data_IF_465601903343
#
_entry.id   IF_465601903343
#
_cell.length_a   1.000
_cell.length_b   1.000
_cell.length_c   1.000
_cell.angle_alpha   90.00
_cell.angle_beta   90.00
_cell.angle_gamma   90.00
#
_symmetry.space_group_name_H-M   'P 1'
#
loop_
_entity.id
_entity.type
_entity.pdbx_description
1 polymer ?
2 water ?
#
# COMPACT_ATOMS: atom_id res chain seq x y z
N UNK A 1 3.00 -18.36 -13.59
CA UNK A 1 3.17 -19.22 -12.42
C UNK A 1 1.83 -19.41 -11.71
N UNK A 2 1.42 -20.69 -11.51
CA UNK A 2 0.17 -21.03 -10.79
C UNK A 2 0.42 -21.21 -9.29
N UNK A 3 -0.64 -21.17 -8.47
CA UNK A 3 -0.56 -21.35 -7.00
C UNK A 3 0.03 -22.72 -6.63
N UNK A 4 -0.46 -23.79 -7.29
CA UNK A 4 0.06 -25.13 -7.05
C UNK A 4 1.55 -25.22 -7.39
N UNK A 5 2.00 -24.48 -8.43
CA UNK A 5 3.40 -24.42 -8.83
C UNK A 5 4.26 -23.74 -7.77
N UNK A 6 3.81 -22.56 -7.25
CA UNK A 6 4.54 -21.87 -6.20
C UNK A 6 4.57 -22.69 -4.92
N UNK A 7 3.45 -23.39 -4.57
CA UNK A 7 3.36 -24.24 -3.38
C UNK A 7 4.49 -25.26 -3.43
N UNK A 8 4.69 -25.89 -4.61
CA UNK A 8 5.72 -26.88 -4.86
C UNK A 8 7.11 -26.23 -4.81
N UNK A 9 7.27 -25.03 -5.43
CA UNK A 9 8.53 -24.26 -5.40
C UNK A 9 8.92 -23.89 -3.97
N UNK A 10 7.93 -23.48 -3.17
CA UNK A 10 8.12 -23.13 -1.77
C UNK A 10 8.52 -24.35 -0.93
N UNK A 11 7.81 -25.49 -1.10
CA UNK A 11 8.11 -26.76 -0.42
C UNK A 11 9.52 -27.25 -0.73
N UNK A 12 9.92 -27.12 -2.01
CA UNK A 12 11.24 -27.52 -2.50
C UNK A 12 12.33 -26.71 -1.82
N UNK A 13 12.20 -25.37 -1.83
CA UNK A 13 13.17 -24.48 -1.18
C UNK A 13 13.24 -24.68 0.33
N UNK A 14 12.10 -25.01 0.97
CA UNK A 14 12.04 -25.32 2.40
C UNK A 14 12.88 -26.58 2.68
N UNK A 15 12.77 -27.60 1.80
CA UNK A 15 13.51 -28.85 1.91
C UNK A 15 15.00 -28.64 1.62
N UNK A 16 15.35 -27.90 0.55
CA UNK A 16 16.73 -27.58 0.14
C UNK A 16 17.46 -26.85 1.26
N UNK A 17 16.84 -25.78 1.80
CA UNK A 17 17.43 -24.95 2.85
C UNK A 17 17.54 -25.64 4.17
N UNK A 18 16.65 -26.63 4.45
CA UNK A 18 16.74 -27.41 5.67
C UNK A 18 17.97 -28.33 5.57
N UNK A 19 18.13 -29.01 4.41
CA UNK A 19 19.24 -29.91 4.13
C UNK A 19 20.57 -29.12 4.13
N UNK A 20 20.58 -27.93 3.52
CA UNK A 20 21.76 -27.09 3.44
C UNK A 20 22.25 -26.46 4.77
N UNK A 21 21.35 -26.16 5.69
CA UNK A 21 21.71 -25.53 6.97
C UNK A 21 21.83 -26.53 8.14
N UNK A 22 21.16 -27.66 8.02
CA UNK A 22 21.14 -28.67 9.07
C UNK A 22 20.18 -28.31 10.19
N UNK A 23 19.26 -27.36 9.92
CA UNK A 23 18.25 -26.90 10.87
C UNK A 23 17.35 -28.05 11.28
N UNK A 24 17.00 -28.09 12.58
CA UNK A 24 16.09 -29.06 13.15
C UNK A 24 14.71 -28.87 12.51
N UNK A 25 14.02 -29.97 12.14
CA UNK A 25 12.70 -29.90 11.52
C UNK A 25 11.69 -29.07 12.30
N UNK A 26 11.67 -29.20 13.66
CA UNK A 26 10.78 -28.41 14.50
C UNK A 26 11.01 -26.89 14.34
N UNK A 27 12.29 -26.46 14.28
CA UNK A 27 12.66 -25.06 14.10
C UNK A 27 12.28 -24.57 12.70
N UNK A 28 12.46 -25.42 11.67
CA UNK A 28 12.06 -25.13 10.29
C UNK A 28 10.54 -24.96 10.23
N UNK A 29 9.80 -25.82 10.97
CA UNK A 29 8.35 -25.78 11.07
C UNK A 29 7.87 -24.48 11.75
N UNK A 30 8.60 -24.02 12.79
CA UNK A 30 8.31 -22.77 13.51
C UNK A 30 8.40 -21.58 12.55
N UNK A 31 9.48 -21.54 11.73
CA UNK A 31 9.74 -20.51 10.71
C UNK A 31 8.61 -20.50 9.67
N UNK A 32 8.21 -21.69 9.18
CA UNK A 32 7.12 -21.88 8.21
C UNK A 32 5.79 -21.36 8.78
N UNK A 33 5.56 -21.56 10.09
CA UNK A 33 4.36 -21.10 10.80
C UNK A 33 4.35 -19.59 11.09
N UNK A 34 5.49 -18.95 10.88
CA UNK A 34 5.63 -17.52 11.11
C UNK A 34 6.20 -17.15 12.47
N UNK A 35 6.83 -18.12 13.15
CA UNK A 35 7.46 -17.91 14.46
C UNK A 35 8.96 -18.00 14.33
N UNK A 36 9.57 -16.84 14.04
CA UNK A 36 10.99 -16.70 13.78
C UNK A 36 11.77 -16.35 15.06
N UNK A 37 12.66 -17.27 15.48
CA UNK A 37 13.58 -17.05 16.59
C UNK A 37 14.79 -16.39 15.89
N UNK A 38 14.65 -15.08 15.60
CA UNK A 38 15.59 -14.26 14.82
C UNK A 38 17.09 -14.45 15.08
N UNK A 39 17.49 -14.70 16.33
CA UNK A 39 18.89 -14.86 16.71
C UNK A 39 19.41 -16.29 16.65
N UNK A 40 18.51 -17.30 16.58
CA UNK A 40 18.93 -18.70 16.45
C UNK A 40 19.70 -18.81 15.15
N UNK A 41 20.94 -19.27 15.26
CA UNK A 41 21.89 -19.39 14.15
C UNK A 41 21.41 -20.24 12.99
N UNK A 42 20.80 -21.38 13.30
CA UNK A 42 20.26 -22.25 12.26
C UNK A 42 19.01 -21.64 11.64
N UNK A 43 18.22 -20.88 12.43
CA UNK A 43 17.01 -20.18 11.96
C UNK A 43 17.42 -19.09 10.96
N UNK A 44 18.38 -18.21 11.32
CA UNK A 44 18.84 -17.14 10.42
C UNK A 44 19.46 -17.66 9.12
N UNK A 45 20.22 -18.78 9.17
CA UNK A 45 20.83 -19.43 8.01
C UNK A 45 19.77 -19.98 7.06
N UNK A 46 18.74 -20.62 7.63
CA UNK A 46 17.60 -21.18 6.91
C UNK A 46 16.84 -20.05 6.20
N UNK A 47 16.61 -18.93 6.91
CA UNK A 47 15.95 -17.74 6.39
C UNK A 47 16.74 -17.14 5.22
N UNK A 48 18.08 -17.02 5.39
CA UNK A 48 18.99 -16.48 4.39
C UNK A 48 18.96 -17.30 3.11
N UNK A 49 19.02 -18.64 3.25
CA UNK A 49 18.97 -19.59 2.15
C UNK A 49 17.68 -19.43 1.34
N UNK A 50 16.52 -19.35 2.02
CA UNK A 50 15.20 -19.18 1.40
C UNK A 50 15.11 -17.88 0.60
N UNK A 51 15.50 -16.75 1.21
CA UNK A 51 15.48 -15.43 0.57
C UNK A 51 16.38 -15.35 -0.65
N UNK A 52 17.56 -15.96 -0.58
CA UNK A 52 18.53 -15.98 -1.67
C UNK A 52 18.10 -16.87 -2.83
N UNK A 53 17.51 -18.04 -2.54
CA UNK A 53 17.00 -18.97 -3.55
C UNK A 53 15.78 -18.43 -4.30
N UNK A 54 15.12 -17.39 -3.74
CA UNK A 54 13.97 -16.73 -4.36
C UNK A 54 14.28 -15.34 -4.91
N UNK A 55 15.56 -14.93 -4.85
CA UNK A 55 16.06 -13.62 -5.30
C UNK A 55 15.46 -12.43 -4.52
N UNK A 56 15.09 -12.66 -3.25
CA UNK A 56 14.55 -11.61 -2.38
C UNK A 56 15.72 -10.83 -1.78
N UNK A 57 16.79 -11.56 -1.42
CA UNK A 57 18.07 -11.05 -0.95
C UNK A 57 19.04 -11.35 -2.08
N UNK A 58 19.73 -10.33 -2.61
CA UNK A 58 20.70 -10.60 -3.66
C UNK A 58 22.04 -11.02 -3.05
N UNK A 59 23.06 -11.23 -3.89
CA UNK A 59 24.39 -11.65 -3.47
C UNK A 59 25.11 -10.58 -2.64
N UNK A 60 24.61 -9.34 -2.68
CA UNK A 60 25.19 -8.26 -1.91
C UNK A 60 24.28 -7.84 -0.76
N UNK A 61 23.45 -8.80 -0.30
CA UNK A 61 22.54 -8.74 0.85
C UNK A 61 21.57 -7.55 0.87
N UNK A 62 21.08 -7.21 -0.33
CA UNK A 62 20.13 -6.13 -0.58
C UNK A 62 18.73 -6.74 -0.75
N UNK A 63 17.76 -6.19 0.00
CA UNK A 63 16.37 -6.60 -0.08
C UNK A 63 15.82 -6.10 -1.43
N UNK A 64 15.37 -7.03 -2.28
CA UNK A 64 14.86 -6.74 -3.62
C UNK A 64 13.35 -6.55 -3.72
N UNK A 65 12.86 -5.30 -3.93
CA UNK A 65 11.41 -5.08 -4.12
C UNK A 65 10.86 -5.89 -5.31
N UNK A 66 11.58 -5.99 -6.45
CA UNK A 66 11.14 -6.79 -7.61
C UNK A 66 11.15 -8.30 -7.30
N UNK A 67 12.09 -8.73 -6.46
CA UNK A 67 12.22 -10.12 -6.01
C UNK A 67 11.02 -10.54 -5.19
N UNK A 68 10.61 -9.71 -4.20
CA UNK A 68 9.45 -9.97 -3.37
C UNK A 68 8.16 -9.92 -4.18
N UNK A 69 8.04 -8.93 -5.08
CA UNK A 69 6.86 -8.76 -5.94
C UNK A 69 6.62 -9.95 -6.83
N UNK A 70 7.67 -10.46 -7.48
CA UNK A 70 7.58 -11.65 -8.33
C UNK A 70 7.04 -12.85 -7.54
N UNK A 71 7.52 -13.03 -6.29
CA UNK A 71 7.11 -14.10 -5.40
C UNK A 71 5.71 -13.86 -4.81
N UNK A 72 5.46 -12.65 -4.28
CA UNK A 72 4.20 -12.32 -3.59
C UNK A 72 3.00 -12.00 -4.47
N UNK A 73 3.20 -11.62 -5.75
CA UNK A 73 2.12 -11.22 -6.67
C UNK A 73 0.88 -12.13 -6.71
N UNK A 74 1.10 -13.44 -6.67
CA UNK A 74 0.07 -14.48 -6.71
C UNK A 74 -0.47 -14.84 -5.32
N UNK A 75 0.25 -14.42 -4.26
CA UNK A 75 -0.13 -14.71 -2.88
C UNK A 75 -0.89 -13.59 -2.22
N UNK A 76 -0.42 -12.35 -2.43
CA UNK A 76 -1.03 -11.16 -1.84
C UNK A 76 -1.26 -10.09 -2.91
N UNK A 77 -2.20 -9.18 -2.64
CA UNK A 77 -2.57 -8.10 -3.55
C UNK A 77 -1.54 -6.96 -3.54
N UNK A 78 -1.63 -6.07 -4.57
CA UNK A 78 -0.75 -4.92 -4.79
C UNK A 78 -0.63 -4.01 -3.58
N UNK A 79 -1.77 -3.67 -2.95
CA UNK A 79 -1.87 -2.83 -1.75
C UNK A 79 -1.02 -3.40 -0.64
N UNK A 80 -1.17 -4.71 -0.39
CA UNK A 80 -0.42 -5.43 0.65
C UNK A 80 1.06 -5.54 0.29
N UNK A 81 1.38 -5.78 -0.99
CA UNK A 81 2.76 -5.87 -1.51
C UNK A 81 3.49 -4.55 -1.23
N UNK A 82 2.87 -3.40 -1.56
CA UNK A 82 3.43 -2.07 -1.34
C UNK A 82 3.72 -1.77 0.12
N UNK A 83 2.81 -2.21 1.01
CA UNK A 83 2.96 -2.03 2.45
C UNK A 83 4.10 -2.88 2.97
N UNK A 84 4.16 -4.16 2.51
CA UNK A 84 5.20 -5.14 2.84
C UNK A 84 6.57 -4.59 2.44
N UNK A 85 6.72 -4.18 1.17
CA UNK A 85 7.96 -3.63 0.60
C UNK A 85 8.44 -2.41 1.40
N UNK A 86 7.56 -1.44 1.63
CA UNK A 86 7.87 -0.23 2.40
C UNK A 86 8.33 -0.56 3.82
N UNK A 87 7.57 -1.40 4.54
CA UNK A 87 7.84 -1.84 5.90
C UNK A 87 9.15 -2.63 6.01
N UNK A 88 9.29 -3.73 5.25
CA UNK A 88 10.48 -4.57 5.31
C UNK A 88 11.75 -3.94 4.75
N UNK A 89 11.63 -2.92 3.87
CA UNK A 89 12.81 -2.22 3.37
C UNK A 89 13.43 -1.29 4.47
N UNK A 90 12.72 -1.06 5.60
CA UNK A 90 13.24 -0.25 6.71
C UNK A 90 14.19 -1.04 7.61
N UNK A 91 14.28 -2.37 7.41
CA UNK A 91 15.17 -3.24 8.18
C UNK A 91 16.61 -2.96 7.76
N UNK A 92 17.40 -2.50 8.72
CA UNK A 92 18.80 -2.14 8.56
C UNK A 92 19.58 -3.03 9.49
N UNK A 93 20.31 -3.95 8.89
CA UNK A 93 21.08 -4.92 9.64
C UNK A 93 22.35 -5.27 8.87
N UNK A 94 23.48 -5.08 9.54
CA UNK A 94 24.81 -5.33 8.99
C UNK A 94 25.12 -6.81 8.91
N UNK A 95 24.62 -7.60 9.88
CA UNK A 95 24.80 -9.06 9.90
C UNK A 95 23.81 -9.66 8.89
N UNK A 96 24.32 -10.22 7.77
CA UNK A 96 23.42 -10.77 6.73
C UNK A 96 22.47 -11.85 7.21
N UNK A 97 22.96 -12.75 8.11
CA UNK A 97 22.16 -13.82 8.69
C UNK A 97 21.00 -13.24 9.48
N UNK A 98 21.29 -12.31 10.41
CA UNK A 98 20.27 -11.64 11.22
C UNK A 98 19.31 -10.81 10.38
N UNK A 99 19.82 -10.16 9.32
CA UNK A 99 19.00 -9.37 8.38
C UNK A 99 17.95 -10.28 7.74
N UNK A 100 18.38 -11.49 7.32
CA UNK A 100 17.54 -12.50 6.69
C UNK A 100 16.39 -12.98 7.58
N UNK A 101 16.67 -13.34 8.85
CA UNK A 101 15.64 -13.80 9.79
C UNK A 101 14.66 -12.66 10.13
N UNK A 102 15.16 -11.41 10.23
CA UNK A 102 14.33 -10.22 10.46
C UNK A 102 13.41 -9.96 9.26
N UNK A 103 13.94 -10.16 8.03
CA UNK A 103 13.18 -9.99 6.79
C UNK A 103 12.08 -11.03 6.66
N UNK A 104 12.39 -12.33 6.92
CA UNK A 104 11.43 -13.42 6.89
C UNK A 104 10.32 -13.16 7.93
N UNK A 105 10.71 -12.70 9.13
CA UNK A 105 9.78 -12.35 10.21
C UNK A 105 8.84 -11.22 9.74
N UNK A 106 9.40 -10.20 9.07
CA UNK A 106 8.65 -9.06 8.53
C UNK A 106 7.64 -9.50 7.46
N UNK A 107 8.07 -10.36 6.51
CA UNK A 107 7.25 -10.90 5.43
C UNK A 107 6.13 -11.79 6.00
N UNK A 108 6.46 -12.62 7.01
CA UNK A 108 5.53 -13.55 7.66
C UNK A 108 4.31 -12.89 8.32
N UNK A 109 4.41 -11.60 8.73
CA UNK A 109 3.22 -10.95 9.29
C UNK A 109 2.17 -10.62 8.24
N UNK A 110 2.57 -10.64 6.96
CA UNK A 110 1.65 -10.41 5.85
C UNK A 110 1.11 -11.75 5.39
N UNK A 111 2.01 -12.72 5.19
CA UNK A 111 1.66 -14.07 4.74
C UNK A 111 2.72 -15.06 5.23
N UNK A 112 2.30 -16.03 6.06
CA UNK A 112 3.21 -17.06 6.54
C UNK A 112 3.38 -18.07 5.42
N UNK A 113 4.51 -18.80 5.42
CA UNK A 113 4.78 -19.84 4.42
C UNK A 113 3.74 -20.95 4.55
N UNK A 114 3.31 -21.23 5.79
CA UNK A 114 2.28 -22.21 6.13
C UNK A 114 0.94 -21.86 5.44
N UNK A 115 0.50 -20.59 5.57
CA UNK A 115 -0.75 -20.09 4.96
C UNK A 115 -0.85 -20.27 3.44
N UNK A 116 0.31 -20.36 2.74
CA UNK A 116 0.37 -20.58 1.29
C UNK A 116 -0.30 -21.93 0.93
N UNK A 117 -0.16 -22.94 1.82
CA UNK A 117 -0.77 -24.27 1.65
C UNK A 117 -2.30 -24.28 1.66
N UNK A 118 -2.92 -23.18 2.14
CA UNK A 118 -4.39 -23.06 2.21
C UNK A 118 -5.00 -22.56 0.91
N UNK A 119 -4.16 -21.99 0.03
CA UNK A 119 -4.63 -21.44 -1.24
C UNK A 119 -4.90 -22.51 -2.30
N UNK B 1 -18.18 10.26 -20.14
CA UNK B 1 -18.62 11.53 -19.57
C UNK B 1 -19.87 11.40 -18.70
N UNK B 2 -20.54 10.23 -18.74
CA UNK B 2 -21.77 10.01 -17.98
C UNK B 2 -21.49 9.94 -16.46
N UNK B 3 -22.56 10.05 -15.63
CA UNK B 3 -22.46 9.96 -14.17
C UNK B 3 -21.91 8.60 -13.74
N UNK B 4 -22.40 7.51 -14.36
CA UNK B 4 -21.93 6.14 -14.07
C UNK B 4 -20.45 5.99 -14.36
N UNK B 5 -19.98 6.67 -15.43
CA UNK B 5 -18.58 6.67 -15.82
C UNK B 5 -17.72 7.40 -14.81
N UNK B 6 -18.20 8.53 -14.27
CA UNK B 6 -17.46 9.26 -13.23
C UNK B 6 -17.44 8.58 -11.91
N UNK B 7 -18.52 7.87 -11.59
CA UNK B 7 -18.62 7.06 -10.39
C UNK B 7 -17.49 6.05 -10.41
N UNK B 8 -17.28 5.40 -11.58
CA UNK B 8 -16.22 4.42 -11.79
C UNK B 8 -14.83 5.09 -11.74
N UNK B 9 -14.68 6.29 -12.35
CA UNK B 9 -13.43 7.05 -12.32
C UNK B 9 -13.05 7.41 -10.88
N UNK B 10 -14.05 7.84 -10.07
CA UNK B 10 -13.88 8.19 -8.67
C UNK B 10 -13.48 6.96 -7.82
N UNK B 11 -14.16 5.82 -8.01
CA UNK B 11 -13.87 4.55 -7.33
C UNK B 11 -12.44 4.09 -7.62
N UNK B 12 -12.02 4.23 -8.89
CA UNK B 12 -10.68 3.85 -9.34
C UNK B 12 -9.61 4.68 -8.62
N UNK B 13 -9.76 6.01 -8.60
CA UNK B 13 -8.81 6.91 -7.91
C UNK B 13 -8.77 6.68 -6.41
N UNK B 14 -9.93 6.34 -5.81
CA UNK B 14 -10.02 6.00 -4.39
C UNK B 14 -9.19 4.75 -4.10
N UNK B 15 -9.26 3.75 -4.99
CA UNK B 15 -8.52 2.50 -4.89
C UNK B 15 -7.01 2.72 -5.11
N UNK B 16 -6.63 3.49 -6.17
CA UNK B 16 -5.22 3.78 -6.46
C UNK B 16 -4.54 4.54 -5.33
N UNK B 17 -5.21 5.58 -4.80
CA UNK B 17 -4.67 6.39 -3.72
C UNK B 17 -4.61 5.69 -2.38
N UNK B 18 -5.49 4.70 -2.18
CA UNK B 18 -5.45 3.89 -0.97
C UNK B 18 -4.22 2.97 -1.02
N UNK B 19 -4.01 2.32 -2.18
CA UNK B 19 -2.87 1.43 -2.45
C UNK B 19 -1.56 2.22 -2.34
N UNK B 20 -1.54 3.44 -2.91
CA UNK B 20 -0.36 4.27 -2.95
C UNK B 20 0.09 4.89 -1.61
N UNK B 21 -0.86 5.18 -0.71
CA UNK B 21 -0.56 5.79 0.59
C UNK B 21 -0.49 4.79 1.75
N UNK B 22 -1.15 3.64 1.58
CA UNK B 22 -1.23 2.62 2.63
C UNK B 22 -2.21 2.99 3.73
N UNK B 23 -3.13 3.94 3.43
CA UNK B 23 -4.17 4.38 4.34
C UNK B 23 -5.07 3.21 4.71
N UNK B 24 -5.42 3.09 5.99
CA UNK B 24 -6.29 1.99 6.36
C UNK B 24 -7.73 2.27 5.95
N UNK B 25 -8.38 1.19 5.56
CA UNK B 25 -9.74 0.99 5.09
C UNK B 25 -10.77 1.95 5.78
N UNK B 26 -10.75 2.03 7.11
CA UNK B 26 -11.66 2.87 7.91
C UNK B 26 -11.47 4.37 7.67
N UNK B 27 -10.20 4.82 7.63
CA UNK B 27 -9.87 6.22 7.43
C UNK B 27 -10.22 6.69 6.02
N UNK B 28 -9.99 5.84 5.00
CA UNK B 28 -10.34 6.13 3.61
C UNK B 28 -11.87 6.26 3.50
N UNK B 29 -12.62 5.39 4.24
CA UNK B 29 -14.08 5.40 4.31
C UNK B 29 -14.57 6.71 4.94
N UNK B 30 -13.90 7.20 6.01
CA UNK B 30 -14.23 8.45 6.70
C UNK B 30 -14.14 9.63 5.72
N UNK B 31 -13.03 9.68 4.94
CA UNK B 31 -12.73 10.70 3.94
C UNK B 31 -13.82 10.70 2.86
N UNK B 32 -14.19 9.49 2.36
CA UNK B 32 -15.22 9.30 1.33
C UNK B 32 -16.57 9.82 1.83
N UNK B 33 -16.87 9.58 3.13
CA UNK B 33 -18.10 10.05 3.78
C UNK B 33 -18.14 11.55 4.06
N UNK B 34 -16.99 12.22 3.91
CA UNK B 34 -16.88 13.65 4.15
C UNK B 34 -16.40 14.02 5.54
N UNK B 35 -15.78 13.06 6.25
CA UNK B 35 -15.23 13.30 7.58
C UNK B 35 -13.72 13.23 7.52
N UNK B 36 -13.13 14.39 7.25
CA UNK B 36 -11.70 14.55 7.03
C UNK B 36 -10.98 14.91 8.33
N UNK B 37 -10.12 14.00 8.80
CA UNK B 37 -9.26 14.24 9.96
C UNK B 37 -8.04 14.90 9.31
N UNK B 38 -8.16 16.21 9.02
CA UNK B 38 -7.20 17.03 8.28
C UNK B 38 -5.71 16.84 8.61
N UNK B 39 -5.39 16.58 9.89
CA UNK B 39 -4.00 16.41 10.32
C UNK B 39 -3.43 15.00 10.30
N UNK B 40 -4.31 14.00 10.16
CA UNK B 40 -3.91 12.61 10.06
C UNK B 40 -3.06 12.50 8.79
N UNK B 41 -1.81 12.05 8.95
CA UNK B 41 -0.82 11.92 7.91
C UNK B 41 -1.24 11.08 6.74
N UNK B 42 -1.86 9.92 7.00
CA UNK B 42 -2.34 9.06 5.93
C UNK B 42 -3.57 9.64 5.24
N UNK B 43 -4.39 10.41 6.00
CA UNK B 43 -5.57 11.11 5.47
C UNK B 43 -5.12 12.19 4.47
N UNK B 44 -4.19 13.08 4.89
CA UNK B 44 -3.70 14.15 4.01
C UNK B 44 -3.01 13.65 2.74
N UNK B 45 -2.24 12.53 2.84
CA UNK B 45 -1.56 11.89 1.71
C UNK B 45 -2.56 11.35 0.69
N UNK B 46 -3.63 10.69 1.20
CA UNK B 46 -4.73 10.11 0.42
C UNK B 46 -5.45 11.24 -0.32
N UNK B 47 -5.72 12.35 0.39
CA UNK B 47 -6.36 13.54 -0.15
C UNK B 47 -5.54 14.17 -1.28
N UNK B 48 -4.21 14.29 -1.05
CA UNK B 48 -3.25 14.84 -2.01
C UNK B 48 -3.23 14.05 -3.30
N UNK B 49 -3.16 12.71 -3.17
CA UNK B 49 -3.16 11.78 -4.29
C UNK B 49 -4.42 11.93 -5.16
N UNK B 50 -5.61 11.98 -4.51
CA UNK B 50 -6.90 12.14 -5.18
C UNK B 50 -6.98 13.45 -5.96
N UNK B 51 -6.62 14.58 -5.32
CA UNK B 51 -6.65 15.91 -5.96
C UNK B 51 -5.71 16.02 -7.15
N UNK B 52 -4.51 15.40 -7.04
CA UNK B 52 -3.52 15.40 -8.11
C UNK B 52 -3.93 14.55 -9.28
N UNK B 53 -4.52 13.37 -9.02
CA UNK B 53 -4.97 12.45 -10.06
C UNK B 53 -6.18 12.99 -10.86
N UNK B 54 -6.87 14.02 -10.30
CA UNK B 54 -8.00 14.68 -10.93
C UNK B 54 -7.68 16.09 -11.45
N UNK B 55 -6.39 16.49 -11.36
CA UNK B 55 -5.90 17.80 -11.80
C UNK B 55 -6.52 18.98 -11.02
N UNK B 56 -6.93 18.74 -9.76
CA UNK B 56 -7.50 19.77 -8.89
C UNK B 56 -6.33 20.53 -8.26
N UNK B 57 -5.27 19.79 -7.90
CA UNK B 57 -4.02 20.32 -7.38
C UNK B 57 -2.98 20.03 -8.45
N UNK B 58 -2.30 21.06 -8.97
CA UNK B 58 -1.26 20.79 -9.95
C UNK B 58 0.07 20.41 -9.26
N UNK B 59 1.16 20.29 -10.04
CA UNK B 59 2.51 19.97 -9.55
C UNK B 59 3.11 21.03 -8.67
N UNK B 60 2.59 22.26 -8.74
CA UNK B 60 3.02 23.41 -7.97
C UNK B 60 2.17 23.63 -6.72
N UNK B 61 1.31 22.63 -6.41
CA UNK B 61 0.36 22.62 -5.29
C UNK B 61 -0.60 23.81 -5.34
N UNK B 62 -1.05 24.15 -6.56
CA UNK B 62 -2.00 25.23 -6.85
C UNK B 62 -3.37 24.62 -7.05
N UNK B 63 -4.39 25.16 -6.35
CA UNK B 63 -5.78 24.75 -6.48
C UNK B 63 -6.28 25.26 -7.82
N UNK B 64 -6.71 24.34 -8.71
CA UNK B 64 -7.15 24.67 -10.07
C UNK B 64 -8.65 24.89 -10.21
N UNK B 65 -9.12 26.17 -10.39
CA UNK B 65 -10.56 26.39 -10.57
C UNK B 65 -11.11 25.65 -11.78
N UNK B 66 -10.38 25.62 -12.92
CA UNK B 66 -10.84 24.91 -14.11
C UNK B 66 -10.83 23.40 -13.91
N UNK B 67 -9.93 22.93 -13.05
CA UNK B 67 -9.79 21.53 -12.67
C UNK B 67 -11.01 21.03 -11.91
N UNK B 68 -11.40 21.78 -10.86
CA UNK B 68 -12.59 21.47 -10.08
C UNK B 68 -13.87 21.59 -10.94
N UNK B 69 -13.96 22.67 -11.75
CA UNK B 69 -15.04 22.99 -12.67
C UNK B 69 -15.35 21.83 -13.63
N UNK B 70 -14.29 21.21 -14.22
CA UNK B 70 -14.37 20.08 -15.14
C UNK B 70 -14.90 18.84 -14.42
N UNK B 71 -14.44 18.57 -13.18
CA UNK B 71 -14.86 17.45 -12.34
C UNK B 71 -16.30 17.63 -11.80
N UNK B 72 -16.60 18.81 -11.24
CA UNK B 72 -17.86 19.14 -10.59
C UNK B 72 -19.08 19.43 -11.49
N UNK B 73 -18.86 19.83 -12.78
CA UNK B 73 -19.92 20.22 -13.74
C UNK B 73 -21.17 19.33 -13.74
N UNK B 74 -20.92 18.04 -13.79
CA UNK B 74 -21.93 17.01 -13.86
C UNK B 74 -22.49 16.58 -12.49
N UNK B 75 -21.78 16.94 -11.41
CA UNK B 75 -22.16 16.62 -10.04
C UNK B 75 -22.94 17.73 -9.36
N UNK B 76 -22.49 18.98 -9.52
CA UNK B 76 -23.14 20.16 -8.94
C UNK B 76 -23.38 21.24 -9.99
N UNK B 77 -24.34 22.14 -9.72
CA UNK B 77 -24.69 23.22 -10.64
C UNK B 77 -23.66 24.36 -10.65
N UNK B 78 -23.72 25.21 -11.67
CA UNK B 78 -22.86 26.37 -11.90
C UNK B 78 -22.76 27.30 -10.69
N UNK B 79 -23.92 27.67 -10.10
CA UNK B 79 -23.97 28.55 -8.93
C UNK B 79 -23.24 27.95 -7.72
N UNK B 80 -23.37 26.61 -7.48
CA UNK B 80 -22.67 25.89 -6.41
C UNK B 80 -21.18 25.80 -6.72
N UNK B 81 -20.82 25.58 -8.01
CA UNK B 81 -19.43 25.50 -8.48
C UNK B 81 -18.70 26.83 -8.16
N UNK B 82 -19.34 27.97 -8.49
CA UNK B 82 -18.79 29.31 -8.24
C UNK B 82 -18.56 29.59 -6.77
N UNK B 83 -19.49 29.14 -5.91
CA UNK B 83 -19.40 29.29 -4.46
C UNK B 83 -18.26 28.44 -3.91
N UNK B 84 -18.19 27.17 -4.38
CA UNK B 84 -17.14 26.20 -4.03
C UNK B 84 -15.77 26.77 -4.37
N UNK B 85 -15.57 27.20 -5.64
CA UNK B 85 -14.33 27.76 -6.16
C UNK B 85 -13.88 28.95 -5.32
N UNK B 86 -14.78 29.93 -5.09
CA UNK B 86 -14.51 31.15 -4.31
C UNK B 86 -14.07 30.80 -2.89
N UNK B 87 -14.86 29.95 -2.19
CA UNK B 87 -14.60 29.50 -0.83
C UNK B 87 -13.31 28.71 -0.69
N UNK B 88 -13.22 27.59 -1.44
CA UNK B 88 -12.06 26.70 -1.42
C UNK B 88 -10.75 27.30 -1.92
N UNK B 89 -10.80 28.38 -2.75
CA UNK B 89 -9.60 29.08 -3.23
C UNK B 89 -8.97 29.96 -2.15
N UNK B 90 -9.69 30.20 -1.02
CA UNK B 90 -9.18 31.00 0.10
C UNK B 90 -8.22 30.19 0.99
N UNK B 91 -8.20 28.85 0.81
CA UNK B 91 -7.32 27.98 1.58
C UNK B 91 -5.89 28.14 1.14
N UNK B 92 -5.04 28.56 2.05
CA UNK B 92 -3.61 28.65 1.77
C UNK B 92 -2.85 27.96 2.87
N UNK B 93 -2.07 26.94 2.49
CA UNK B 93 -1.25 26.18 3.41
C UNK B 93 0.08 25.83 2.78
N UNK B 94 1.18 26.23 3.44
CA UNK B 94 2.53 25.95 2.99
C UNK B 94 2.79 24.46 2.93
N UNK B 95 2.15 23.69 3.83
CA UNK B 95 2.28 22.24 3.85
C UNK B 95 1.35 21.66 2.77
N UNK B 96 1.90 21.10 1.67
CA UNK B 96 1.04 20.56 0.60
C UNK B 96 0.06 19.47 1.03
N UNK B 97 0.49 18.57 1.94
CA UNK B 97 -0.33 17.48 2.50
C UNK B 97 -1.51 18.07 3.23
N UNK B 98 -1.25 18.99 4.20
CA UNK B 98 -2.31 19.66 4.96
C UNK B 98 -3.24 20.49 4.05
N UNK B 99 -2.66 21.15 3.01
CA UNK B 99 -3.45 21.92 2.05
C UNK B 99 -4.46 21.01 1.35
N UNK B 100 -4.02 19.80 0.95
CA UNK B 100 -4.82 18.80 0.27
C UNK B 100 -6.01 18.31 1.10
N UNK B 101 -5.80 17.95 2.37
CA UNK B 101 -6.87 17.48 3.26
C UNK B 101 -7.87 18.60 3.55
N UNK B 102 -7.37 19.86 3.68
CA UNK B 102 -8.22 21.04 3.89
C UNK B 102 -9.08 21.30 2.64
N UNK B 103 -8.49 21.11 1.44
CA UNK B 103 -9.19 21.28 0.17
C UNK B 103 -10.29 20.23 -0.02
N UNK B 104 -9.98 18.93 0.26
CA UNK B 104 -10.94 17.82 0.18
C UNK B 104 -12.09 18.07 1.15
N UNK B 105 -11.76 18.55 2.37
CA UNK B 105 -12.74 18.92 3.40
C UNK B 105 -13.65 20.03 2.91
N UNK B 106 -13.06 21.06 2.27
CA UNK B 106 -13.78 22.20 1.71
C UNK B 106 -14.75 21.78 0.61
N UNK B 107 -14.29 20.93 -0.33
CA UNK B 107 -15.08 20.39 -1.44
C UNK B 107 -16.21 19.50 -0.90
N UNK B 108 -15.89 18.65 0.11
CA UNK B 108 -16.84 17.73 0.74
C UNK B 108 -18.07 18.38 1.37
N UNK B 109 -17.99 19.67 1.78
CA UNK B 109 -19.19 20.34 2.32
C UNK B 109 -20.22 20.63 1.23
N UNK B 110 -19.80 20.62 -0.04
CA UNK B 110 -20.68 20.85 -1.18
C UNK B 110 -21.19 19.51 -1.67
N UNK B 111 -20.26 18.56 -1.87
CA UNK B 111 -20.57 17.21 -2.34
C UNK B 111 -19.52 16.23 -1.81
N UNK B 112 -19.95 15.24 -1.00
CA UNK B 112 -19.04 14.21 -0.48
C UNK B 112 -18.79 13.20 -1.61
N UNK B 113 -17.66 12.49 -1.56
CA UNK B 113 -17.36 11.47 -2.56
C UNK B 113 -18.41 10.35 -2.50
N UNK B 114 -18.88 10.03 -1.28
CA UNK B 114 -19.92 9.03 -1.03
C UNK B 114 -21.22 9.41 -1.72
N UNK B 115 -21.65 10.69 -1.61
CA UNK B 115 -22.89 11.21 -2.21
C UNK B 115 -22.95 11.08 -3.73
N UNK B 116 -21.78 11.00 -4.40
CA UNK B 116 -21.69 10.82 -5.85
C UNK B 116 -22.38 9.49 -6.24
N UNK B 117 -22.26 8.46 -5.39
CA UNK B 117 -22.88 7.13 -5.59
C UNK B 117 -24.42 7.13 -5.58
N UNK B 118 -25.04 8.23 -5.10
CA UNK B 118 -26.49 8.36 -5.04
C UNK B 118 -27.07 8.93 -6.33
N UNK B 119 -26.22 9.49 -7.20
CA UNK B 119 -26.66 10.09 -8.46
C UNK B 119 -26.95 9.05 -9.54
#
# INVERSE_FOLDING_TARGET
>A
MTIEELKTRLHTEQSVCKTETGIDQQKANDVIEGNIDVEDKKVCLYCECILKNFNILDKNNVFKPQGIKAVMELLIDENSVKQLVSDCSTISEENPCLKASKLVQCVSKYKTMKSVDFL
>B
MTIEELKTRLHTEQSVCKTETGIDQQKANDVIEGNIDVEDKKVCLYCECILKNFNILDKNNVFKPQGIKAVMELLIDENSVKQLVSDCSTISEENPCLKASKLVQCVSKYKTMKSVDFL
#
